data_IF_058224229566
#
_entry.id   IF_058224229566
#
_cell.length_a   1.000
_cell.length_b   1.000
_cell.length_c   1.000
_cell.angle_alpha   90.00
_cell.angle_beta   90.00
_cell.angle_gamma   90.00
#
_symmetry.space_group_name_H-M   'P 1'
#
loop_
_entity.id
_entity.type
_entity.pdbx_description
1 polymer ?
#
# COMPACT_ATOMS: atom_id res chain seq x y z
N UNK A 1 -2.10 4.62 -15.08
CA UNK A 1 -1.09 5.20 -14.60
C UNK A 1 -1.27 3.93 -12.87
N UNK A 2 0.45 4.18 -12.39
CA UNK A 2 0.34 3.39 -11.62
C UNK A 2 0.67 4.15 -9.93
N UNK A 3 -0.02 4.03 -8.86
CA UNK A 3 0.49 4.57 -7.54
C UNK A 3 1.47 3.19 -7.06
N UNK A 4 2.57 4.08 -5.69
CA UNK A 4 2.77 3.26 -5.62
C UNK A 4 2.69 4.14 -3.71
N UNK A 5 2.44 2.77 -2.98
CA UNK A 5 2.48 3.17 -1.72
C UNK A 5 3.74 2.75 -0.67
N UNK A 6 4.27 3.44 -0.28
CA UNK A 6 5.77 2.95 0.77
C UNK A 6 5.55 3.68 2.26
N UNK A 7 5.60 2.69 3.10
CA UNK A 7 5.64 2.89 4.52
C UNK A 7 6.86 2.12 5.02
N UNK A 8 8.08 3.09 4.84
CA UNK A 8 9.46 2.75 6.11
C UNK A 8 10.04 3.93 6.15
N UNK A 9 10.49 4.56 7.43
CA UNK A 9 10.80 5.60 7.96
C UNK A 9 12.17 6.15 7.52
N UNK A 10 12.99 4.79 6.66
CA UNK A 10 14.31 5.36 6.27
C UNK A 10 14.60 4.68 4.84
N UNK A 11 15.28 5.53 4.24
CA UNK A 11 15.85 5.57 3.18
C UNK A 11 16.90 4.70 2.56
N UNK A 12 17.58 4.45 3.97
CA UNK A 12 18.08 3.06 3.45
C UNK A 12 18.11 1.69 3.83
N UNK A 13 17.06 1.83 4.33
CA UNK A 13 16.57 0.08 4.27
C UNK A 13 16.54 -0.74 3.07
N UNK A 14 16.25 -1.69 3.48
CA UNK A 14 15.68 -3.09 2.40
C UNK A 14 14.13 -2.87 1.63
N UNK A 15 13.64 -2.36 2.06
CA UNK A 15 12.41 -1.56 1.62
C UNK A 15 12.59 -0.28 1.05
N UNK A 16 13.28 0.36 1.25
CA UNK A 16 13.53 1.53 -0.05
C UNK A 16 14.33 0.92 -0.89
N UNK A 17 15.33 -0.34 -1.00
CA UNK A 17 15.50 -1.03 -1.86
C UNK A 17 14.60 -1.41 -3.27
N UNK A 18 13.68 -1.79 -2.09
CA UNK A 18 12.69 -2.56 -3.33
C UNK A 18 11.75 -1.42 -4.11
N UNK A 19 11.56 0.03 -3.37
CA UNK A 19 10.66 0.98 -3.71
C UNK A 19 11.84 0.96 -4.86
N UNK A 20 13.23 1.39 -5.15
CA UNK A 20 14.08 1.96 -5.97
C UNK A 20 14.02 0.36 -7.32
N UNK A 21 13.72 -0.73 -6.47
CA UNK A 21 14.02 -1.33 -8.16
C UNK A 21 12.54 -1.89 -8.68
N UNK A 22 11.23 -1.62 -7.93
CA UNK A 22 10.20 -1.11 -8.59
C UNK A 22 10.48 0.38 -9.60
N UNK A 23 10.77 1.54 -9.09
CA UNK A 23 10.81 2.60 -9.64
C UNK A 23 11.89 2.22 -10.93
N UNK A 24 12.80 2.25 -10.75
CA UNK A 24 14.01 1.60 -12.11
C UNK A 24 13.30 0.73 -12.58
N UNK A 25 12.66 0.05 -12.30
CA UNK A 25 12.25 -1.00 -13.73
C UNK A 25 10.82 -0.01 -14.35
N UNK A 26 10.02 0.67 -13.97
CA UNK A 26 8.80 1.50 -14.60
C UNK A 26 9.94 2.40 -15.19
N UNK A 27 10.73 2.76 -15.02
CA UNK A 27 11.63 4.75 -15.49
C UNK A 27 12.21 3.56 -16.70
N UNK A 28 12.99 2.55 -16.68
CA UNK A 28 13.31 1.61 -18.01
C UNK A 28 12.17 1.59 -19.15
N UNK A 29 10.74 0.94 -18.84
CA UNK A 29 9.30 0.88 -19.43
C UNK A 29 8.77 1.95 -19.81
N UNK A 30 9.49 3.08 -19.47
CA UNK A 30 8.35 4.59 -19.86
C UNK A 30 7.31 4.53 -19.04
N UNK A 31 6.42 3.78 -17.67
CA UNK A 31 5.87 3.59 -17.36
C UNK A 31 5.26 4.73 -16.44
N UNK A 32 4.10 5.43 -16.51
CA UNK A 32 3.90 6.68 -15.51
C UNK A 32 3.13 6.09 -13.89
N UNK A 33 4.38 6.88 -13.17
CA UNK A 33 3.76 6.15 -11.97
C UNK A 33 3.98 7.91 -10.76
N UNK A 34 3.23 7.74 -9.81
CA UNK A 34 3.41 8.20 -8.47
C UNK A 34 3.53 7.42 -7.19
N UNK A 35 4.82 8.01 -6.53
CA UNK A 35 5.12 7.48 -4.97
C UNK A 35 4.04 8.32 -4.06
N UNK A 36 3.61 7.76 -2.80
CA UNK A 36 3.24 7.93 -1.92
C UNK A 36 4.10 7.60 -0.87
N UNK A 37 5.17 8.37 -0.79
CA UNK A 37 6.05 7.90 0.85
C UNK A 37 5.05 8.59 1.49
N UNK A 38 4.90 7.54 2.69
CA UNK A 38 3.81 8.21 4.10
C UNK A 38 4.89 8.93 4.87
N UNK A 39 5.95 8.37 5.12
CA UNK A 39 7.22 9.24 6.38
C UNK A 39 7.53 10.36 5.55
N UNK A 40 8.19 10.22 4.09
CA UNK A 40 8.86 11.46 3.77
C UNK A 40 8.03 12.59 3.56
N UNK A 41 6.43 12.53 3.48
CA UNK A 41 5.57 13.25 3.34
C UNK A 41 4.61 13.54 4.72
N UNK A 42 5.50 12.99 5.70
CA UNK A 42 4.91 13.26 7.35
C UNK A 42 3.95 13.27 7.34
N UNK A 43 3.30 11.96 6.85
CA UNK A 43 1.42 11.63 6.95
C UNK A 43 1.37 11.63 8.06
N UNK A 44 0.21 12.20 8.68
CA UNK A 44 -0.11 11.89 10.37
C UNK A 44 -1.27 11.29 10.04
N UNK A 45 -1.09 9.84 10.93
CA UNK A 45 -1.87 8.75 10.87
C UNK A 45 -2.92 8.82 11.32
N UNK A 46 -2.75 9.28 12.62
CA UNK A 46 -4.27 9.75 13.99
C UNK A 46 -5.10 10.00 13.01
N UNK A 47 -6.75 9.29 13.53
CA UNK A 47 -7.73 10.36 12.89
C UNK A 47 -8.03 10.68 14.35
N UNK A 48 -8.37 12.53 14.03
CA UNK A 48 -9.14 12.94 14.87
C UNK A 48 -10.63 13.67 15.02
N UNK A 49 -11.25 14.13 15.83
CA UNK A 49 -12.28 14.26 15.58
C UNK A 49 -12.95 15.31 14.56
N UNK A 50 -11.85 16.18 14.23
CA UNK A 50 -12.03 16.77 12.54
C UNK A 50 -12.15 16.26 11.44
N UNK A 51 -11.43 15.03 11.18
CA UNK A 51 -11.27 14.24 10.25
C UNK A 51 -12.98 13.27 10.20
N UNK A 52 -13.41 12.78 11.72
CA UNK A 52 -14.87 12.21 11.40
C UNK A 52 -15.46 12.75 11.37
N UNK A 53 -15.74 14.16 11.33
CA UNK A 53 -16.73 15.07 11.17
C UNK A 53 -16.71 15.18 9.18
N UNK A 54 -16.06 15.18 8.80
CA UNK A 54 -15.90 15.28 7.21
C UNK A 54 -15.92 13.88 6.43
N UNK A 55 -15.34 13.04 7.43
CA UNK A 55 -15.12 10.83 7.00
C UNK A 55 -16.64 11.07 6.67
N UNK A 56 -17.55 11.08 7.27
CA UNK A 56 -19.36 10.80 6.97
C UNK A 56 -19.69 11.91 5.38
N UNK A 57 -19.51 12.58 5.72
CA UNK A 57 -20.03 13.48 3.98
C UNK A 57 -19.02 13.29 2.93
N UNK A 58 -17.77 12.65 3.01
CA UNK A 58 -16.70 11.88 2.18
C UNK A 58 -15.86 12.93 1.77
N UNK A 59 -15.44 13.73 2.42
CA UNK A 59 -14.58 15.04 2.44
C UNK A 59 -13.56 15.37 3.34
N UNK A 60 -12.46 16.00 3.13
CA UNK A 60 -11.24 16.01 3.84
C UNK A 60 -10.79 17.91 3.21
N UNK A 61 -10.17 18.56 4.49
CA UNK A 61 -9.81 19.75 4.46
C UNK A 61 -8.25 19.61 4.08
N UNK A 62 -7.61 18.19 4.11
CA UNK A 62 -6.65 18.01 3.85
C UNK A 62 -5.52 17.73 2.86
N UNK A 63 -5.60 19.23 1.56
CA UNK A 63 -4.34 18.97 0.34
C UNK A 63 -3.82 17.72 0.30
N UNK A 64 -3.23 17.21 1.22
CA UNK A 64 -2.94 15.55 1.23
C UNK A 64 -3.44 14.46 0.97
N UNK A 65 -4.58 14.23 1.93
CA UNK A 65 -5.71 13.54 1.49
C UNK A 65 -5.62 13.56 0.51
N UNK A 66 -6.74 14.40 -0.30
CA UNK A 66 -7.05 14.83 -1.66
C UNK A 66 -5.95 14.55 -2.48
N UNK A 67 -5.12 14.71 -2.65
CA UNK A 67 -3.98 14.50 -3.38
C UNK A 67 -3.98 12.88 -3.79
N UNK A 68 -3.58 12.19 -2.59
CA UNK A 68 -3.63 10.44 -2.58
C UNK A 68 -4.88 10.11 -3.29
N UNK A 69 -6.22 10.91 -2.74
CA UNK A 69 -7.42 10.26 -3.04
C UNK A 69 -7.37 10.59 -4.68
N UNK A 70 -6.53 11.61 -5.17
CA UNK A 70 -6.92 11.97 -6.93
C UNK A 70 -5.80 10.65 -7.45
N UNK A 71 -4.53 10.82 -6.97
CA UNK A 71 -3.76 9.59 -7.47
C UNK A 71 -4.23 8.14 -7.33
N UNK A 72 -5.11 7.94 -6.24
CA UNK A 72 -5.53 6.39 -6.41
C UNK A 72 -7.09 6.16 -7.27
N UNK A 73 -7.58 6.86 -7.16
CA UNK A 73 -8.84 7.15 -8.27
C UNK A 73 -8.30 7.27 -10.05
N UNK A 74 -7.01 7.76 -10.56
CA UNK A 74 -6.13 7.50 -11.35
C UNK A 74 -5.83 6.01 -11.88
N UNK A 75 -5.09 5.65 -11.03
CA UNK A 75 -4.67 4.17 -10.87
C UNK A 75 -5.48 3.01 -11.29
N UNK A 76 -4.56 2.00 -12.35
CA UNK A 76 -5.12 0.70 -12.39
C UNK A 76 -4.19 0.18 -11.99
N UNK A 77 -3.43 0.14 -11.37
CA UNK A 77 -2.39 -0.79 -10.65
C UNK A 77 -1.45 0.23 -9.50
N UNK A 78 -1.63 -0.58 -8.23
CA UNK A 78 -1.59 -0.47 -7.02
C UNK A 78 -0.26 -1.29 -6.32
N UNK A 79 1.00 -0.84 -6.02
CA UNK A 79 2.12 -1.64 -5.15
C UNK A 79 1.93 -0.74 -3.88
N UNK A 80 1.99 -1.71 -2.90
CA UNK A 80 2.39 -1.23 -1.52
C UNK A 80 3.50 -2.25 -1.02
N UNK A 81 4.26 -1.50 -0.65
CA UNK A 81 5.77 -1.95 -0.08
C UNK A 81 6.06 -1.41 1.59
N UNK A 82 5.77 -2.09 2.26
CA UNK A 82 5.90 -1.99 3.80
C UNK A 82 6.55 -3.15 4.44
N UNK A 83 7.09 -3.16 5.60
CA UNK A 83 7.78 -3.95 6.55
C UNK A 83 6.60 -4.81 7.72
N UNK A 84 6.12 -6.09 8.01
CA UNK A 84 5.83 -6.31 8.77
C UNK A 84 6.13 -6.32 9.95
N UNK A 85 5.62 -5.61 11.06
CA UNK A 85 6.11 -5.15 12.29
C UNK A 85 4.58 -5.53 13.40
N UNK A 86 5.40 -6.79 14.32
CA UNK A 86 4.13 -7.18 15.07
C UNK A 86 2.92 -7.78 14.38
N UNK A 87 3.17 -8.08 13.41
CA UNK A 87 2.43 -9.44 12.65
C UNK A 87 1.31 -8.42 11.78
N UNK A 88 1.49 -6.91 11.51
CA UNK A 88 0.55 -6.22 10.85
C UNK A 88 1.26 -5.32 10.13
N UNK A 89 0.43 -4.21 9.34
CA UNK A 89 1.24 -3.08 8.60
C UNK A 89 1.72 -2.05 9.55
N UNK A 90 2.47 -1.21 8.93
CA UNK A 90 2.95 -0.59 9.85
C UNK A 90 1.60 0.52 10.14
N UNK A 91 1.58 1.20 11.50
CA UNK A 91 0.75 2.12 12.11
C UNK A 91 0.16 3.53 11.15
N UNK A 92 1.32 3.86 10.48
CA UNK A 92 1.60 4.78 9.71
C UNK A 92 0.77 4.81 8.06
N UNK A 93 0.80 3.33 7.92
CA UNK A 93 -0.21 2.51 6.63
C UNK A 93 -1.59 2.05 7.16
N UNK A 94 -1.76 2.20 8.20
CA UNK A 94 -3.17 1.63 8.87
C UNK A 94 -3.94 2.79 8.86
N UNK A 95 -3.28 3.89 9.16
CA UNK A 95 -3.43 5.80 9.60
C UNK A 95 -3.97 5.86 8.32
N UNK A 96 -3.28 5.44 6.81
CA UNK A 96 -3.77 5.82 5.72
C UNK A 96 -4.64 5.06 4.99
N UNK A 97 -5.41 3.78 5.74
CA UNK A 97 -6.22 3.39 5.09
C UNK A 97 -7.31 4.20 6.13
N UNK A 98 -7.43 4.45 7.06
CA UNK A 98 -8.50 5.25 7.69
C UNK A 98 -8.86 6.29 7.36
N UNK A 99 -7.63 7.26 6.93
CA UNK A 99 -8.28 9.08 6.70
C UNK A 99 -8.36 8.78 4.59
N UNK A 100 -7.60 8.02 4.33
CA UNK A 100 -7.71 8.03 2.76
C UNK A 100 -8.64 7.49 2.12
N UNK A 101 -9.39 6.18 2.87
CA UNK A 101 -10.42 5.59 1.80
C UNK A 101 -11.80 6.00 2.47
N UNK A 102 -12.35 7.09 1.92
CA UNK A 102 -13.48 7.73 2.87
C UNK A 102 -14.48 7.44 1.63
N UNK A 103 -15.66 7.30 2.13
CA UNK A 103 -17.03 7.41 1.28
C UNK A 103 -17.23 8.06 0.07
N UNK A 104 -17.96 8.31 -1.05
CA UNK A 104 -17.83 8.73 -2.15
C UNK A 104 -16.56 8.92 -3.04
N UNK A 105 -15.29 8.31 -2.59
CA UNK A 105 -13.84 8.19 -2.71
C UNK A 105 -13.51 6.81 -3.33
N UNK A 106 -13.35 6.11 -2.13
CA UNK A 106 -12.73 4.40 -2.26
C UNK A 106 -14.01 3.27 -1.91
N UNK A 107 -15.23 4.05 -2.19
CA UNK A 107 -16.51 3.33 -1.86
C UNK A 107 -17.76 3.95 -1.90
N UNK A 108 -19.14 3.42 -1.92
CA UNK A 108 -20.10 3.85 -1.77
C UNK A 108 -20.84 3.20 -0.79
N UNK A 109 -22.04 3.51 -0.18
CA UNK A 109 -22.84 3.07 0.72
C UNK A 109 -24.13 2.60 -0.45
N UNK A 110 -24.19 1.40 -0.72
CA UNK A 110 -24.97 0.56 -1.24
C UNK A 110 -26.42 0.67 -0.28
N UNK A 111 -27.66 0.26 -0.77
CA UNK A 111 -28.93 -0.07 -0.01
C UNK A 111 -28.38 -1.67 1.38
N UNK A 112 -27.92 -2.72 0.17
CA UNK A 112 -27.44 -3.84 0.81
C UNK A 112 -25.46 -4.09 1.54
N UNK A 113 -25.24 -3.26 0.38
CA UNK A 113 -23.88 -3.85 0.30
C UNK A 113 -22.62 -2.19 -0.13
N UNK A 114 -21.42 -3.07 0.72
CA UNK A 114 -20.35 -1.60 0.06
C UNK A 114 -20.31 -1.60 -1.24
N UNK A 115 -20.45 -0.69 -2.17
CA UNK A 115 -19.91 -0.79 -3.75
C UNK A 115 -18.54 0.47 -3.82
N UNK A 116 -17.16 -0.42 -4.27
CA UNK A 116 -16.27 0.00 -4.44
C UNK A 116 -16.19 0.99 -5.52
N UNK A 117 -15.44 1.92 -4.92
CA UNK A 117 -15.42 3.63 -5.38
C UNK A 117 -13.79 3.13 -6.76
N UNK A 118 -12.89 2.69 -6.13
CA UNK A 118 -11.73 2.54 -7.20
C UNK A 118 -11.61 1.26 -8.39
N UNK A 119 -10.86 1.23 -8.97
CA UNK A 119 -10.98 0.05 -10.18
C UNK A 119 -9.56 -0.01 -10.33
N UNK A 120 -9.48 -0.16 -9.45
CA UNK A 120 -7.43 -1.23 -9.72
C UNK A 120 -7.63 -2.74 -10.20
N UNK A 121 -7.04 -2.93 -11.17
CA UNK A 121 -7.24 -4.17 -11.56
C UNK A 121 -5.99 -5.22 -11.12
N UNK A 122 -4.89 -4.53 -10.88
CA UNK A 122 -3.51 -5.36 -10.27
C UNK A 122 -3.24 -4.18 -8.52
N UNK A 123 -3.56 -5.36 -7.72
CA UNK A 123 -3.07 -4.62 -6.54
C UNK A 123 -1.74 -5.57 -5.90
N UNK A 124 -0.46 -5.02 -5.90
CA UNK A 124 0.68 -5.74 -5.76
C UNK A 124 1.53 -5.57 -4.26
N UNK A 125 1.34 -6.78 -3.27
CA UNK A 125 1.67 -6.33 -2.35
C UNK A 125 2.88 -7.23 -1.56
N UNK A 126 4.05 -6.02 -1.40
CA UNK A 126 5.35 -6.72 -1.18
C UNK A 126 6.25 -5.86 0.20
N UNK A 127 6.08 -7.48 0.88
CA UNK A 127 6.18 -6.61 3.01
C UNK A 127 8.05 -7.56 2.56
N UNK A 128 8.36 -7.17 4.22
CA UNK A 128 9.76 -7.63 4.66
C UNK A 128 9.37 -8.37 5.94
N UNK A 129 9.81 -9.40 6.45
CA UNK A 129 9.82 -9.91 8.02
C UNK A 129 10.87 -10.77 8.46
N UNK A 130 11.08 -10.98 9.22
CA UNK A 130 11.95 -11.93 10.08
C UNK A 130 11.14 -12.90 10.09
N UNK A 131 10.31 -13.70 9.98
CA UNK A 131 9.60 -14.62 10.52
C UNK A 131 8.98 -15.10 8.43
N UNK A 132 9.19 -16.21 8.54
CA UNK A 132 7.95 -17.07 7.90
C UNK A 132 6.81 -16.21 6.98
N UNK A 133 6.81 -16.72 5.97
CA UNK A 133 5.49 -16.09 4.88
C UNK A 133 4.22 -16.69 5.76
N UNK A 134 4.28 -17.97 6.11
CA UNK A 134 2.92 -18.50 6.21
C UNK A 134 2.34 -17.90 7.71
N UNK A 135 3.16 -17.30 8.51
CA UNK A 135 2.58 -16.93 9.95
C UNK A 135 1.54 -15.64 9.87
N UNK A 136 2.46 -14.99 8.63
CA UNK A 136 1.60 -13.52 8.09
C UNK A 136 0.27 -13.78 7.17
N UNK A 137 0.36 -15.24 6.56
CA UNK A 137 -1.00 -15.12 5.61
C UNK A 137 -2.41 -15.51 6.16
N UNK A 138 -2.68 -15.59 7.23
CA UNK A 138 -3.88 -15.57 7.59
C UNK A 138 -4.39 -13.72 7.75
N UNK A 139 -3.43 -13.07 7.34
CA UNK A 139 -3.34 -11.50 7.77
C UNK A 139 -3.30 -10.79 6.70
N UNK A 140 -2.58 -11.51 5.68
CA UNK A 140 -2.25 -10.41 4.29
C UNK A 140 -3.47 -11.41 3.51
N UNK A 141 -3.58 -12.53 3.54
CA UNK A 141 -4.50 -13.23 2.22
C UNK A 141 -6.10 -13.77 2.98
N UNK A 142 -5.90 -13.81 4.08
CA UNK A 142 -7.12 -14.39 4.76
C UNK A 142 -8.39 -12.85 5.07
N UNK A 143 -7.39 -11.80 5.60
CA UNK A 143 -8.30 -10.67 5.87
C UNK A 143 -7.89 -9.42 4.74
N UNK A 144 -6.31 -8.98 5.17
CA UNK A 144 -6.20 -7.59 4.16
C UNK A 144 -6.73 -7.83 2.72
N UNK A 145 -6.24 -8.70 2.03
CA UNK A 145 -7.27 -8.77 0.82
C UNK A 145 -8.50 -8.50 0.44
N UNK A 146 -9.01 -9.71 0.91
CA UNK A 146 -10.68 -9.95 0.82
C UNK A 146 -11.08 -8.42 1.28
N UNK A 147 -10.64 -8.33 2.52
CA UNK A 147 -11.93 -7.04 3.69
C UNK A 147 -11.51 -5.78 3.60
N UNK A 148 -9.87 -5.61 3.35
CA UNK A 148 -9.46 -4.39 3.12
C UNK A 148 -9.72 -3.65 1.74
N UNK A 149 -8.84 -4.47 1.34
CA UNK A 149 -8.38 -4.21 -0.48
C UNK A 149 -9.56 -4.14 -1.33
N UNK A 150 -9.96 -5.83 -1.78
CA UNK A 150 -11.24 -5.78 -2.53
C UNK A 150 -12.63 -4.82 -2.16
N UNK A 151 -12.99 -4.81 -1.24
CA UNK A 151 -13.77 -3.95 -0.64
C UNK A 151 -13.75 -2.19 -0.99
N UNK A 152 -12.67 -1.69 -1.56
CA UNK A 152 -12.49 -0.72 -1.98
C UNK A 152 -11.91 -0.45 -3.62
N UNK A 153 -12.07 -1.79 -3.92
CA UNK A 153 -11.98 -2.22 -5.28
C UNK A 153 -10.62 -1.94 -5.82
N UNK A 154 -9.64 -2.65 -4.64
CA UNK A 154 -7.94 -2.67 -5.21
C UNK A 154 -8.18 -4.22 -5.79
N UNK A 155 -8.14 -4.93 -6.59
CA UNK A 155 -8.26 -6.08 -6.97
C UNK A 155 -7.28 -6.51 -7.68
N UNK A 156 -7.13 -8.23 -8.17
CA UNK A 156 -6.12 -8.71 -8.96
C UNK A 156 -4.88 -8.90 -7.65
N UNK A 157 -4.77 -8.82 -6.45
CA UNK A 157 -4.04 -8.62 -5.27
C UNK A 157 -3.12 -10.20 -5.56
N UNK A 158 -1.67 -9.92 -5.44
CA UNK A 158 -0.43 -10.71 -5.58
C UNK A 158 0.30 -10.46 -4.07
N UNK A 159 0.79 -11.04 -3.47
CA UNK A 159 1.65 -11.11 -2.11
C UNK A 159 3.14 -11.70 -2.53
N UNK A 160 3.79 -10.58 -2.14
CA UNK A 160 5.56 -11.34 -2.00
C UNK A 160 6.09 -10.67 -0.71
N UNK A 161 6.46 -11.98 0.12
CA UNK A 161 7.24 -11.23 1.32
C UNK A 161 8.40 -11.80 1.43
N UNK A 162 9.48 -10.72 1.46
CA UNK A 162 11.01 -11.04 2.22
C UNK A 162 11.20 -11.51 3.55
N UNK A 163 11.18 -13.13 3.74
CA UNK A 163 11.71 -13.40 4.86
C UNK A 163 12.87 -13.57 5.56
N UNK A 164 13.28 -13.11 6.67
CA UNK A 164 14.85 -13.04 7.02
C UNK A 164 15.55 -11.83 6.38
N UNK A 165 14.43 -10.66 6.53
CA UNK A 165 15.00 -9.55 5.23
C UNK A 165 16.57 -9.14 6.12
N UNK A 166 16.43 -8.68 7.79
CA UNK A 166 17.58 -8.29 8.17
C UNK A 166 18.41 -9.47 8.45
N UNK A 167 18.14 -10.93 8.34
CA UNK A 167 19.34 -10.90 9.04
C UNK A 167 19.71 -12.29 7.90
N UNK A 168 18.99 -12.53 7.02
CA UNK A 168 19.13 -13.31 5.20
C UNK A 168 20.62 -12.95 4.68
N UNK A 169 21.21 -13.77 4.39
CA UNK A 169 21.90 -13.23 3.31
C UNK A 169 22.02 -12.25 2.04
N UNK A 170 23.26 -11.17 1.66
CA UNK A 170 23.18 -10.51 0.73
C UNK A 170 22.48 -11.03 -0.65
N UNK A 171 22.82 -12.68 -0.70
CA UNK A 171 22.41 -13.24 -2.28
C UNK A 171 20.76 -13.22 -1.78
N UNK A 172 20.22 -13.39 -0.49
CA UNK A 172 19.53 -13.78 -0.48
C UNK A 172 18.51 -12.56 -0.74
N UNK A 173 18.30 -11.49 -0.41
CA UNK A 173 18.02 -10.26 -0.75
C UNK A 173 18.27 -9.43 -2.23
N UNK A 174 19.28 -9.77 -3.15
CA UNK A 174 19.75 -9.86 -4.23
C UNK A 174 18.69 -10.50 -5.21
N UNK A 175 18.53 -11.96 -4.62
CA UNK A 175 17.31 -12.76 -5.44
C UNK A 175 15.88 -12.01 -5.28
N UNK A 176 15.44 -11.71 -3.91
CA UNK A 176 14.37 -11.03 -3.66
C UNK A 176 14.10 -10.03 -4.36
N UNK A 177 15.23 -9.18 -4.91
CA UNK A 177 15.03 -7.89 -5.79
C UNK A 177 14.76 -8.29 -7.14
N UNK A 178 15.78 -9.20 -7.28
CA UNK A 178 15.48 -9.75 -9.09
C UNK A 178 13.87 -10.30 -8.94
N UNK A 179 13.37 -10.72 -8.52
CA UNK A 179 12.06 -11.29 -8.22
C UNK A 179 11.08 -10.29 -8.78
N UNK A 180 11.18 -9.08 -7.52
CA UNK A 180 10.68 -8.07 -7.61
C UNK A 180 10.69 -6.85 -8.83
N UNK A 181 11.58 -7.25 -9.48
CA UNK A 181 12.35 -6.62 -10.65
C UNK A 181 11.08 -7.33 -12.12
N UNK A 182 10.91 -8.67 -11.54
CA UNK A 182 10.65 -9.31 -13.41
C UNK A 182 9.02 -9.41 -13.02
N UNK A 183 8.49 -8.60 -11.99
CA UNK A 183 6.94 -8.39 -11.63
C UNK A 183 6.77 -7.24 -11.93
N UNK A 184 7.36 -5.87 -11.43
CA UNK A 184 7.44 -4.59 -11.72
C UNK A 184 7.06 -3.96 -13.44
#
# INVERSE_FOLDING_TARGET
>A
MIAIIFAHPSHDSFNYAILRTVTDKLNAEGREYQVIDLYADRFDPVMNVGDLTHYESGGTESERISMYQDILSKSTVVFFIFPIWWGEAPAILKGFFDKVMQPGIAYHIGEDAIIPGLSVTRTVIITTSEAQSVIFSSYIEGFFIPYTLATIGLTGAEWYNCEDADTGSRNHREAFLARIASIA
#
